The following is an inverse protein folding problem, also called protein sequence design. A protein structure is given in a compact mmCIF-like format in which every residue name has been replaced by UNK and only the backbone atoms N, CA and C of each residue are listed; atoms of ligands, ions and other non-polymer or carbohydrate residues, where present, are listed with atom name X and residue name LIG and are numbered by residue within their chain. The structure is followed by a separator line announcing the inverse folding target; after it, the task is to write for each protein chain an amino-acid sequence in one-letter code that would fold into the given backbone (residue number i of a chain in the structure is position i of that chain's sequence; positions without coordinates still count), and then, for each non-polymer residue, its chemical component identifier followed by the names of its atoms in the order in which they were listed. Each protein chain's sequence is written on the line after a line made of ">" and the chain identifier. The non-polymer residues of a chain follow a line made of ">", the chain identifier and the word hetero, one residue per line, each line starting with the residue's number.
data_IF_489225280259
#
_entry.id   IF_489225280259
#
_cell.length_a   1.000
_cell.length_b   1.000
_cell.length_c   1.000
_cell.angle_alpha   90.00
_cell.angle_beta   90.00
_cell.angle_gamma   90.00
#
_symmetry.space_group_name_H-M   'P 1'
#
loop_
_entity.id
_entity.type
_entity.pdbx_description
1 polymer ?
#
# COMPACT_ATOMS: atom_id res chain seq x y z
N UNK A 1 18.92 -16.26 -23.82
CA UNK A 1 18.91 -15.52 -22.87
C UNK A 1 17.78 -15.32 -21.90
N UNK A 2 16.97 -16.47 -20.80
CA UNK A 2 15.81 -16.17 -20.09
C UNK A 2 15.95 -15.00 -19.28
N UNK A 3 15.33 -13.60 -19.79
CA UNK A 3 15.44 -12.86 -18.15
C UNK A 3 13.67 -12.97 -17.58
N UNK A 4 13.80 -14.10 -16.89
CA UNK A 4 12.60 -13.72 -16.16
C UNK A 4 12.48 -12.68 -15.23
N UNK A 5 11.23 -11.83 -15.34
CA UNK A 5 10.96 -10.69 -14.66
C UNK A 5 11.53 -10.88 -13.78
N UNK A 6 11.74 -10.76 -12.60
CA UNK A 6 12.00 -10.84 -10.91
C UNK A 6 11.24 -10.09 -10.47
N UNK A 7 9.84 -10.11 -10.73
CA UNK A 7 8.96 -9.32 -10.44
C UNK A 7 9.31 -8.62 -8.59
N UNK A 8 9.64 -7.68 -8.17
CA UNK A 8 9.35 -7.27 -6.70
C UNK A 8 8.83 -7.98 -5.89
N UNK A 9 7.71 -8.79 -6.18
CA UNK A 9 7.32 -9.90 -4.98
C UNK A 9 7.85 -10.83 -4.76
N UNK A 10 8.75 -11.52 -5.87
CA UNK A 10 9.86 -12.54 -5.61
C UNK A 10 10.86 -12.58 -4.87
N UNK A 11 10.77 -11.31 -4.50
CA UNK A 11 12.26 -10.65 -3.40
C UNK A 11 11.51 -10.66 -2.15
N UNK A 12 10.19 -10.05 -2.13
CA UNK A 12 9.30 -9.12 -0.83
C UNK A 12 8.95 -10.60 -0.18
N UNK A 13 8.21 -11.33 -1.13
CA UNK A 13 7.41 -12.56 -0.35
C UNK A 13 5.76 -12.04 0.44
N UNK A 14 5.29 -13.10 0.42
CA UNK A 14 3.67 -12.34 0.81
C UNK A 14 4.06 -11.78 2.52
N UNK A 15 4.85 -12.14 2.63
CA UNK A 15 5.26 -11.60 4.22
C UNK A 15 5.64 -10.41 4.28
N UNK A 16 6.80 -10.21 3.15
CA UNK A 16 7.32 -8.60 2.86
C UNK A 16 6.32 -7.46 2.91
N UNK A 17 5.08 -8.23 1.92
CA UNK A 17 4.30 -7.05 1.56
C UNK A 17 3.52 -6.93 2.58
N UNK A 18 2.81 -7.73 3.25
CA UNK A 18 1.95 -7.50 4.75
C UNK A 18 3.49 -6.93 5.76
N UNK A 19 4.57 -6.82 5.61
CA UNK A 19 5.21 -5.78 6.60
C UNK A 19 5.01 -4.92 6.15
N UNK A 20 5.25 -4.32 4.83
CA UNK A 20 5.39 -2.97 4.46
C UNK A 20 4.17 -2.44 4.46
N UNK A 21 3.04 -2.98 4.53
CA UNK A 21 1.83 -2.57 4.75
C UNK A 21 0.92 -1.83 6.07
N UNK A 22 1.11 -3.11 6.94
CA UNK A 22 1.20 -2.88 8.31
C UNK A 22 2.88 -1.41 9.07
N UNK A 23 3.63 -1.85 8.36
CA UNK A 23 4.88 -0.21 8.62
C UNK A 23 4.27 1.14 8.27
N UNK A 24 3.15 0.74 6.88
CA UNK A 24 2.90 2.35 6.43
C UNK A 24 1.11 2.42 7.07
N UNK A 25 0.88 1.66 7.33
CA UNK A 25 -0.86 1.89 8.62
C UNK A 25 -0.25 2.38 9.88
N UNK A 26 0.95 2.33 10.59
CA UNK A 26 1.33 2.53 11.80
C UNK A 26 1.96 3.98 10.96
N UNK A 27 2.33 4.18 10.46
CA UNK A 27 3.29 6.00 10.03
C UNK A 27 1.33 6.80 9.93
N UNK A 28 0.48 6.31 8.74
CA UNK A 28 -0.68 7.37 8.73
C UNK A 28 -1.67 7.06 10.10
N UNK A 29 -1.36 6.32 11.22
CA UNK A 29 -2.16 6.33 12.55
C UNK A 29 -0.98 7.33 13.25
N UNK A 30 -0.15 7.36 13.30
CA UNK A 30 0.93 8.55 14.08
C UNK A 30 0.47 9.83 13.18
N UNK A 31 -0.13 9.76 12.09
CA UNK A 31 0.05 11.14 11.62
C UNK A 31 -1.41 11.57 12.41
N UNK A 32 -1.60 12.91 13.27
CA UNK A 32 -2.62 13.64 14.26
C UNK A 32 -3.72 13.74 13.09
N UNK A 33 -3.47 14.00 12.06
CA UNK A 33 -4.68 14.48 10.91
C UNK A 33 -5.51 13.39 10.30
N UNK A 34 -4.65 12.03 9.70
CA UNK A 34 -5.02 11.23 9.75
C UNK A 34 -5.87 10.16 10.35
N UNK A 35 -5.19 10.08 11.64
CA UNK A 35 -5.53 9.12 13.04
C UNK A 35 -7.06 8.99 13.17
N UNK A 36 -7.55 10.38 13.45
CA UNK A 36 -9.21 10.22 13.65
C UNK A 36 -10.21 9.45 12.21
N UNK A 37 -9.57 9.53 11.08
CA UNK A 37 -10.36 8.75 10.04
C UNK A 37 -9.84 7.10 10.37
N UNK A 38 -9.10 7.03 11.08
CA UNK A 38 -9.33 5.17 11.38
C UNK A 38 -9.69 4.87 12.39
N UNK A 39 -10.35 5.53 13.37
CA UNK A 39 -11.07 5.26 14.17
C UNK A 39 -12.53 4.46 13.88
N UNK A 40 -12.52 3.22 14.65
CA UNK A 40 -13.63 2.58 14.29
C UNK A 40 -13.23 1.75 12.90
N UNK A 41 -12.34 1.77 12.44
CA UNK A 41 -12.09 0.84 11.67
C UNK A 41 -11.30 -0.26 11.43
N UNK A 42 -11.14 -1.90 11.24
CA UNK A 42 -10.73 -3.08 11.18
C UNK A 42 -9.38 -2.72 10.83
N UNK A 43 -8.50 -2.25 11.18
CA UNK A 43 -6.63 -2.35 10.78
C UNK A 43 -6.01 -3.37 10.22
N UNK A 44 -6.37 -4.49 10.86
CA UNK A 44 -6.17 -6.28 10.48
C UNK A 44 -6.62 -6.28 9.31
N UNK A 45 -8.10 -5.98 8.95
CA UNK A 45 -8.71 -6.27 7.40
C UNK A 45 -8.41 -5.11 6.62
N UNK A 46 -8.25 -4.14 6.72
CA UNK A 46 -7.67 -3.06 5.70
C UNK A 46 -6.20 -3.75 5.67
N UNK A 47 -5.50 -3.86 6.26
CA UNK A 47 -4.28 -4.28 6.10
C UNK A 47 -4.23 -5.31 4.86
N UNK A 48 -4.99 -6.81 5.57
CA UNK A 48 -5.21 -7.25 4.40
C UNK A 48 -5.85 -6.80 2.81
N UNK A 49 -6.64 -6.07 2.66
CA UNK A 49 -6.77 -5.62 1.27
C UNK A 49 -5.87 -4.81 0.99
N UNK A 50 -5.01 -4.00 1.54
CA UNK A 50 -3.96 -3.21 1.04
C UNK A 50 -3.06 -3.82 0.56
N UNK A 51 -3.05 -5.07 1.40
CA UNK A 51 -1.73 -6.13 1.07
C UNK A 51 -1.97 -6.90 0.13
N UNK A 52 -3.46 -7.49 -0.70
CA UNK A 52 -3.61 -7.79 -1.40
C UNK A 52 -3.51 -7.00 -2.90
N UNK A 53 -3.78 -5.90 -2.61
CA UNK A 53 -3.50 -4.71 -3.79
C UNK A 53 -2.41 -4.64 -4.21
N UNK A 54 -1.37 -4.33 -3.43
CA UNK A 54 -0.12 -4.25 -3.52
C UNK A 54 0.42 -5.67 -3.86
N UNK A 55 0.08 -6.94 -3.58
CA UNK A 55 0.23 -8.16 -4.49
C UNK A 55 0.42 -8.12 -5.57
N UNK A 56 -1.24 -7.89 -6.31
CA UNK A 56 -1.06 -7.46 -7.54
C UNK A 56 -0.19 -6.33 -8.17
N UNK A 57 -0.02 -5.37 -7.90
CA UNK A 57 0.71 -3.73 -8.46
C UNK A 57 2.37 -4.57 -8.10
N UNK A 58 2.44 -5.48 -7.51
CA UNK A 58 4.03 -6.25 -7.41
C UNK A 58 4.01 -7.46 -8.39
N UNK A 59 2.89 -7.89 -9.03
CA UNK A 59 2.91 -8.94 -10.12
C UNK A 59 3.09 -10.07 -8.99
N UNK A 60 2.66 -10.41 -7.90
CA UNK A 60 1.71 -11.48 -7.40
C UNK A 60 1.10 -11.61 -7.27
N UNK A 61 0.55 -13.27 -6.89
CA UNK A 61 -0.50 -13.47 -7.28
C UNK A 61 -2.00 -12.78 -6.49
N UNK A 62 -3.25 -12.57 -7.53
CA UNK A 62 -4.26 -11.84 -7.20
C UNK A 62 -5.11 -12.54 -6.56
N UNK A 63 -5.37 -12.54 -4.76
CA UNK A 63 -5.87 -12.97 -4.22
C UNK A 63 -6.31 -11.93 -3.00
N UNK A 64 -7.67 -11.71 -2.57
CA UNK A 64 -8.61 -11.19 -2.44
C UNK A 64 -9.16 -9.66 -2.55
N UNK A 65 -10.21 -9.21 -1.94
CA UNK A 65 -11.11 -7.98 -2.17
C UNK A 65 -9.53 -6.86 -2.36
N UNK A 66 -10.23 -6.11 -3.42
CA UNK A 66 -9.15 -4.76 -3.91
C UNK A 66 -9.73 -3.61 -2.96
N UNK A 67 -8.60 -3.30 -2.36
CA UNK A 67 -8.79 -1.84 -1.58
C UNK A 67 -8.91 -0.77 -2.26
N UNK A 68 -8.91 -0.68 -3.81
CA UNK A 68 -9.18 0.63 -4.38
C UNK A 68 -9.94 1.28 -4.05
N UNK A 69 -9.33 2.64 -4.04
CA UNK A 69 -10.06 3.75 -3.25
C UNK A 69 -11.08 3.91 -1.61
N UNK A 70 -10.21 2.80 -1.28
CA UNK A 70 -10.71 2.73 0.55
C UNK A 70 -10.28 3.71 0.76
N UNK A 71 -9.17 4.76 0.71
CA UNK A 71 -8.87 6.21 1.09
C UNK A 71 -10.22 7.12 0.87
N UNK A 72 -10.62 6.93 -0.88
CA UNK A 72 -11.47 7.92 -1.08
C UNK A 72 -12.82 8.06 -0.46
N UNK A 73 -13.14 6.77 -0.12
CA UNK A 73 -14.32 6.25 0.64
C UNK A 73 -14.50 7.01 2.01
N UNK A 74 -13.40 7.57 2.60
CA UNK A 74 -12.97 7.74 4.23
C UNK A 74 -13.24 9.12 3.97
N UNK A 75 -13.34 10.00 3.53
CA UNK A 75 -14.03 11.40 2.82
C UNK A 75 -12.73 12.32 3.40
N UNK A 76 -11.76 11.94 3.19
CA UNK A 76 -10.57 12.38 3.27
C UNK A 76 -10.11 13.86 1.58
N UNK A 77 -9.47 14.68 2.63
CA UNK A 77 -8.98 15.80 1.54
C UNK A 77 -7.87 15.35 0.75
N UNK A 78 -7.55 15.99 -0.57
CA UNK A 78 -7.08 16.12 -1.34
C UNK A 78 -5.30 15.89 -0.89
N UNK A 79 -5.22 17.02 0.09
CA UNK A 79 -3.86 16.63 0.91
C UNK A 79 -3.55 15.75 1.82
N UNK A 80 -4.65 14.89 2.47
CA UNK A 80 -4.37 14.37 3.91
C UNK A 80 -4.36 12.67 2.63
N UNK A 81 -4.87 12.72 0.99
CA UNK A 81 -4.95 11.67 0.62
C UNK A 81 -3.25 11.82 -0.34
N UNK A 82 -2.78 12.82 -0.49
CA UNK A 82 -1.20 13.02 -0.78
C UNK A 82 -0.47 12.73 0.30
N UNK A 83 -0.75 12.60 1.57
CA UNK A 83 0.14 12.45 2.49
C UNK A 83 0.23 10.77 2.74
N UNK A 84 -1.44 10.33 2.83
CA UNK A 84 -1.21 8.81 2.48
C UNK A 84 -0.30 8.13 1.70
N UNK A 85 -0.52 8.72 -0.05
CA UNK A 85 0.65 8.36 -0.44
C UNK A 85 1.79 8.47 -0.63
N UNK A 86 2.65 9.32 0.57
CA UNK A 86 3.46 9.89 0.81
C UNK A 86 4.16 8.71 1.58
N UNK A 87 3.36 8.49 2.65
CA UNK A 87 3.99 7.43 3.16
C UNK A 87 3.70 5.79 2.60
N UNK A 88 2.93 5.82 1.92
CA UNK A 88 3.32 4.93 1.16
C UNK A 88 4.79 5.14 0.36
N UNK A 89 5.10 5.73 -0.20
CA UNK A 89 6.13 5.58 -0.77
C UNK A 89 7.47 5.90 -0.27
N UNK A 90 7.52 6.35 0.83
CA UNK A 90 8.97 6.15 2.18
C UNK A 90 8.73 5.05 2.65
N UNK A 91 7.82 4.16 2.37
CA UNK A 91 7.77 2.56 3.02
C UNK A 91 8.32 1.81 1.64
N UNK A 92 8.17 1.66 0.60
CA UNK A 92 8.75 0.94 -0.83
C UNK A 92 9.74 1.51 -1.17
N UNK A 93 9.99 2.90 -0.63
CA UNK A 93 11.66 3.45 -1.06
C UNK A 93 12.41 2.71 0.31
N UNK A 94 12.20 2.88 1.17
CA UNK A 94 12.89 1.94 2.29
C UNK A 94 12.99 0.58 1.94
N UNK A 95 12.21 -0.26 1.08
CA UNK A 95 12.37 -1.15 0.54
C UNK A 95 13.30 -1.49 -0.78
N UNK A 96 13.61 -0.45 -1.29
CA UNK A 96 14.17 -0.08 -1.98
C UNK A 96 13.52 -0.54 -3.63
N UNK A 97 12.13 -0.38 -3.44
CA UNK A 97 11.39 -0.63 -4.76
C UNK A 97 11.70 0.11 -5.99
N UNK A 98 12.01 -0.08 -7.16
CA UNK A 98 11.98 0.69 -8.27
C UNK A 98 10.68 1.57 -8.47
N UNK A 99 11.33 3.37 -8.84
CA UNK A 99 10.50 4.29 -8.94
C UNK A 99 8.65 3.97 -9.39
N UNK A 100 9.00 3.20 -10.77
CA UNK A 100 8.28 2.92 -11.67
C UNK A 100 6.93 2.03 -11.05
N UNK A 101 7.27 0.85 -9.99
CA UNK A 101 6.50 0.09 -8.70
C UNK A 101 5.95 1.46 -7.88
N UNK A 102 6.35 2.21 -7.43
CA UNK A 102 6.38 2.87 -6.26
C UNK A 102 4.71 4.11 -7.28
N UNK A 103 5.39 4.55 -7.91
CA UNK A 103 4.27 4.86 -8.51
C UNK A 103 3.17 4.55 -9.25
N UNK A 104 3.18 3.24 -9.82
CA UNK A 104 2.09 2.47 -10.27
C UNK A 104 1.45 1.60 -8.71
N UNK A 105 1.70 1.67 -7.82
CA UNK A 105 1.15 1.23 -6.49
C UNK A 105 0.68 2.60 -5.59
N UNK A 106 1.04 3.41 -6.47
CA UNK A 106 0.03 4.97 -5.75
C UNK A 106 -0.83 5.16 -6.50
N UNK A 107 -0.82 5.08 -7.34
CA UNK A 107 -1.66 5.40 -8.85
C UNK A 107 -3.17 4.17 -8.58
N UNK A 108 -3.03 3.32 -7.93
CA UNK A 108 -3.92 1.91 -7.60
C UNK A 108 -4.07 2.19 -5.91
N UNK A 109 -3.45 2.46 -5.17
CA UNK A 109 -4.16 2.94 -4.05
C UNK A 109 -4.94 4.25 -4.26
N UNK A 110 -5.03 4.89 -5.02
CA UNK A 110 -5.62 6.49 -5.45
C UNK A 110 -7.01 5.82 -6.02
N UNK A 111 -6.90 4.82 -7.25
CA UNK A 111 -8.19 4.42 -7.90
C UNK A 111 -8.15 5.31 -9.31
#
# INVERSE_FOLDING_TARGET
>A
MVTCPRNSFDWLGPAGVRGAVNRWLRLVAADAELAPYLLGIDRPRLAACLAAQLTSVLGGPVGGPAAGGVWCRLGLSEEQQWRVLDYLAAVLWALDLPVDTIMRAQREVRG
#
